data_IF_947274973685
#
_entry.id   IF_947274973685
#
_cell.length_a   1.000
_cell.length_b   1.000
_cell.length_c   1.000
_cell.angle_alpha   90.00
_cell.angle_beta   90.00
_cell.angle_gamma   90.00
#
_symmetry.space_group_name_H-M   'P 1'
#
loop_
_entity.id
_entity.type
_entity.pdbx_description
1 polymer ?
2 non-polymer ?
3 water ?
#
# COMPACT_ATOMS: atom_id res chain seq x y z
N UNK A 5 25.42 10.78 -9.77
CA UNK A 5 23.96 10.71 -9.84
C UNK A 5 23.40 9.89 -8.67
N UNK A 6 22.81 10.58 -7.70
CA UNK A 6 22.33 9.96 -6.47
C UNK A 6 20.85 9.64 -6.58
N UNK A 7 20.49 8.40 -6.28
CA UNK A 7 19.13 7.90 -6.42
C UNK A 7 18.49 7.80 -5.04
N UNK A 8 17.24 8.23 -4.95
CA UNK A 8 16.44 8.10 -3.74
C UNK A 8 15.06 7.57 -4.11
N UNK A 9 14.25 7.33 -3.09
CA UNK A 9 12.87 6.92 -3.33
C UNK A 9 12.09 7.99 -4.10
N UNK A 10 12.42 9.26 -3.88
CA UNK A 10 11.65 10.35 -4.46
C UNK A 10 11.91 10.50 -5.96
N UNK A 11 13.15 10.26 -6.40
CA UNK A 11 13.52 10.47 -7.79
C UNK A 11 13.65 9.18 -8.58
N UNK A 12 13.36 8.03 -7.97
CA UNK A 12 13.51 6.74 -8.64
C UNK A 12 12.83 6.74 -10.01
N UNK A 13 11.56 7.13 -10.05
CA UNK A 13 10.78 7.05 -11.28
C UNK A 13 11.27 8.00 -12.35
N UNK A 14 11.94 9.09 -11.96
CA UNK A 14 12.48 10.01 -12.96
C UNK A 14 13.75 9.48 -13.60
N UNK A 15 14.39 8.48 -13.02
CA UNK A 15 15.62 7.91 -13.56
C UNK A 15 15.39 6.55 -14.20
N UNK A 16 14.55 5.71 -13.58
CA UNK A 16 14.24 4.39 -14.12
C UNK A 16 13.20 4.53 -15.23
N UNK A 17 13.67 4.99 -16.39
CA UNK A 17 12.80 5.27 -17.53
C UNK A 17 13.22 4.43 -18.73
N UNK A 18 12.29 4.32 -19.69
CA UNK A 18 12.59 3.65 -20.95
C UNK A 18 13.77 4.31 -21.64
N UNK A 19 13.81 5.64 -21.64
CA UNK A 19 14.90 6.36 -22.29
C UNK A 19 16.25 5.96 -21.72
N UNK A 20 16.35 5.88 -20.39
CA UNK A 20 17.64 5.53 -19.78
C UNK A 20 17.97 4.06 -20.01
N UNK A 21 16.97 3.18 -19.93
CA UNK A 21 17.21 1.76 -20.20
C UNK A 21 17.76 1.56 -21.60
N UNK A 22 17.20 2.27 -22.58
CA UNK A 22 17.64 2.14 -23.97
C UNK A 22 19.10 2.55 -24.14
N UNK A 23 19.58 3.49 -23.32
CA UNK A 23 20.98 3.90 -23.42
C UNK A 23 21.92 2.73 -23.18
N UNK A 24 21.48 1.73 -22.40
CA UNK A 24 22.33 0.59 -22.09
C UNK A 24 22.56 -0.33 -23.28
N UNK A 25 21.76 -0.22 -24.34
CA UNK A 25 21.85 -1.15 -25.46
C UNK A 25 23.19 -1.04 -26.20
N UNK A 26 23.90 0.08 -26.06
CA UNK A 26 25.17 0.22 -26.76
C UNK A 26 26.30 -0.57 -26.09
N UNK A 27 26.15 -0.97 -24.84
CA UNK A 27 27.23 -1.67 -24.15
C UNK A 27 27.40 -3.08 -24.70
N UNK A 28 28.64 -3.58 -24.81
CA UNK A 28 28.83 -5.00 -25.10
C UNK A 28 28.14 -5.87 -24.06
N UNK A 29 27.83 -7.10 -24.48
CA UNK A 29 26.95 -7.98 -23.71
C UNK A 29 27.47 -8.21 -22.29
N UNK A 30 28.79 -8.36 -22.13
CA UNK A 30 29.34 -8.71 -20.82
C UNK A 30 29.07 -7.62 -19.78
N UNK A 31 28.95 -6.36 -20.21
CA UNK A 31 28.53 -5.29 -19.32
C UNK A 31 27.05 -4.98 -19.40
N UNK A 32 26.44 -5.17 -20.58
CA UNK A 32 25.05 -4.78 -20.79
C UNK A 32 24.10 -5.65 -19.97
N UNK A 33 24.30 -6.95 -20.00
CA UNK A 33 23.31 -7.83 -19.39
C UNK A 33 23.33 -7.75 -17.86
N UNK A 34 24.49 -7.73 -17.20
CA UNK A 34 24.47 -7.51 -15.74
C UNK A 34 23.81 -6.20 -15.35
N UNK A 35 24.08 -5.13 -16.10
CA UNK A 35 23.54 -3.82 -15.75
C UNK A 35 22.03 -3.79 -15.99
N UNK A 36 21.59 -4.26 -17.16
CA UNK A 36 20.16 -4.37 -17.43
C UNK A 36 19.46 -5.24 -16.39
N UNK A 37 20.13 -6.30 -15.93
CA UNK A 37 19.52 -7.16 -14.93
C UNK A 37 19.23 -6.43 -13.63
N UNK A 38 20.20 -5.63 -13.16
CA UNK A 38 20.00 -4.82 -11.96
C UNK A 38 18.91 -3.78 -12.17
N UNK A 39 18.92 -3.13 -13.34
CA UNK A 39 17.90 -2.15 -13.69
C UNK A 39 16.50 -2.77 -13.62
N UNK A 40 16.32 -3.92 -14.27
CA UNK A 40 15.01 -4.56 -14.29
C UNK A 40 14.60 -5.03 -12.90
N UNK A 41 15.54 -5.60 -12.14
CA UNK A 41 15.22 -6.03 -10.78
C UNK A 41 14.79 -4.84 -9.93
N UNK A 42 15.51 -3.72 -10.04
CA UNK A 42 15.15 -2.52 -9.30
C UNK A 42 13.72 -2.09 -9.62
N UNK A 43 13.39 -1.94 -10.91
CA UNK A 43 12.04 -1.52 -11.30
C UNK A 43 10.99 -2.51 -10.80
N UNK A 44 11.26 -3.81 -10.95
CA UNK A 44 10.27 -4.81 -10.54
C UNK A 44 10.02 -4.74 -9.04
N UNK A 45 11.07 -4.60 -8.24
CA UNK A 45 10.87 -4.52 -6.79
C UNK A 45 10.17 -3.22 -6.42
N UNK A 46 10.56 -2.11 -7.07
CA UNK A 46 9.93 -0.82 -6.79
C UNK A 46 8.45 -0.83 -7.15
N UNK A 47 8.13 -1.35 -8.34
CA UNK A 47 6.73 -1.48 -8.75
C UNK A 47 5.94 -2.35 -7.78
N UNK A 48 6.55 -3.44 -7.30
CA UNK A 48 5.86 -4.32 -6.35
C UNK A 48 5.62 -3.62 -5.03
N UNK A 49 6.60 -2.83 -4.56
CA UNK A 49 6.38 -2.02 -3.36
C UNK A 49 5.24 -1.04 -3.55
N UNK A 50 5.08 -0.51 -4.76
CA UNK A 50 3.93 0.35 -5.04
C UNK A 50 2.63 -0.43 -4.95
N UNK A 51 2.58 -1.61 -5.58
CA UNK A 51 1.37 -2.43 -5.52
C UNK A 51 1.04 -2.83 -4.08
N UNK A 52 2.07 -3.19 -3.32
CA UNK A 52 1.86 -3.55 -1.92
C UNK A 52 1.29 -2.38 -1.13
N UNK A 53 1.85 -1.18 -1.32
CA UNK A 53 1.38 0.01 -0.62
C UNK A 53 -0.08 0.33 -0.97
N UNK A 54 -0.40 0.40 -2.27
CA UNK A 54 -1.77 0.70 -2.66
C UNK A 54 -2.74 -0.33 -2.10
N UNK A 55 -2.37 -1.61 -2.12
CA UNK A 55 -3.26 -2.63 -1.58
C UNK A 55 -3.37 -2.52 -0.07
N UNK A 56 -2.27 -2.23 0.62
CA UNK A 56 -2.32 -2.07 2.08
C UNK A 56 -3.20 -0.91 2.48
N UNK A 57 -3.12 0.20 1.73
CA UNK A 57 -3.97 1.35 2.00
C UNK A 57 -5.44 0.99 1.82
N UNK A 58 -5.77 0.33 0.71
CA UNK A 58 -7.16 -0.02 0.43
C UNK A 58 -7.70 -1.04 1.44
N UNK A 59 -6.91 -2.06 1.77
CA UNK A 59 -7.33 -3.03 2.77
C UNK A 59 -7.55 -2.36 4.12
N UNK A 60 -6.63 -1.47 4.52
CA UNK A 60 -6.80 -0.74 5.77
C UNK A 60 -8.09 0.07 5.77
N UNK A 61 -8.35 0.80 4.68
CA UNK A 61 -9.57 1.60 4.61
C UNK A 61 -10.81 0.71 4.68
N UNK A 62 -10.79 -0.41 3.96
CA UNK A 62 -11.93 -1.33 4.00
C UNK A 62 -12.13 -1.89 5.40
N UNK A 63 -11.03 -2.21 6.08
CA UNK A 63 -11.14 -2.72 7.44
C UNK A 63 -11.67 -1.65 8.40
N UNK A 64 -11.19 -0.41 8.26
CA UNK A 64 -11.65 0.67 9.13
C UNK A 64 -13.15 0.90 8.97
N UNK A 65 -13.64 0.91 7.73
CA UNK A 65 -15.06 1.11 7.50
C UNK A 65 -15.88 0.01 8.17
N UNK A 66 -15.43 -1.24 8.07
CA UNK A 66 -16.20 -2.34 8.64
C UNK A 66 -16.07 -2.41 10.15
N UNK A 67 -14.93 -1.98 10.71
CA UNK A 67 -14.80 -1.92 12.16
C UNK A 67 -15.64 -0.79 12.74
N UNK A 68 -15.69 0.36 12.06
CA UNK A 68 -16.60 1.43 12.47
C UNK A 68 -18.03 0.92 12.55
N UNK A 69 -18.43 0.08 11.59
CA UNK A 69 -19.78 -0.49 11.61
C UNK A 69 -19.95 -1.46 12.77
N UNK A 70 -18.91 -2.23 13.09
CA UNK A 70 -18.96 -3.11 14.26
C UNK A 70 -19.13 -2.31 15.55
N UNK A 71 -18.41 -1.20 15.69
CA UNK A 71 -18.51 -0.39 16.90
C UNK A 71 -19.90 0.24 17.00
N UNK A 72 -20.41 0.76 15.88
CA UNK A 72 -21.77 1.30 15.84
C UNK A 72 -22.78 0.28 16.33
N UNK A 73 -22.66 -0.96 15.86
CA UNK A 73 -23.61 -1.99 16.26
C UNK A 73 -23.48 -2.32 17.75
N UNK A 74 -22.25 -2.49 18.23
CA UNK A 74 -22.04 -2.70 19.66
C UNK A 74 -22.65 -1.57 20.48
N UNK A 75 -22.47 -0.33 20.03
CA UNK A 75 -23.06 0.81 20.73
C UNK A 75 -24.58 0.71 20.70
N UNK A 76 -25.15 0.27 19.57
CA UNK A 76 -26.61 0.15 19.52
C UNK A 76 -27.11 -0.94 20.46
N UNK A 77 -26.38 -2.06 20.55
CA UNK A 77 -26.78 -3.14 21.45
C UNK A 77 -26.74 -2.71 22.91
N UNK A 78 -25.68 -2.01 23.31
CA UNK A 78 -25.61 -1.54 24.69
C UNK A 78 -26.69 -0.50 24.97
N UNK A 79 -26.91 0.41 24.02
CA UNK A 79 -27.99 1.38 24.17
C UNK A 79 -29.32 0.68 24.39
N UNK A 80 -29.59 -0.38 23.62
CA UNK A 80 -30.84 -1.11 23.77
C UNK A 80 -30.93 -1.77 25.14
N UNK A 81 -29.83 -2.38 25.60
CA UNK A 81 -29.82 -3.03 26.91
C UNK A 81 -30.06 -2.02 28.02
N UNK A 82 -29.38 -0.88 27.96
CA UNK A 82 -29.54 0.15 28.99
C UNK A 82 -30.94 0.75 28.94
N UNK A 83 -31.46 1.02 27.73
CA UNK A 83 -32.83 1.53 27.62
C UNK A 83 -33.83 0.54 28.20
N UNK A 84 -33.69 -0.74 27.88
CA UNK A 84 -34.63 -1.74 28.38
C UNK A 84 -34.54 -1.86 29.89
N UNK A 85 -33.32 -1.88 30.43
CA UNK A 85 -33.14 -1.91 31.88
C UNK A 85 -33.79 -0.70 32.55
N UNK A 86 -33.61 0.49 31.97
CA UNK A 86 -34.19 1.69 32.56
C UNK A 86 -35.72 1.62 32.57
N UNK A 87 -36.32 1.01 31.55
CA UNK A 87 -37.77 0.84 31.56
C UNK A 87 -38.22 -0.17 32.61
N UNK A 88 -37.30 -0.97 33.14
CA UNK A 88 -37.56 -1.86 34.27
C UNK A 88 -37.21 -1.21 35.60
N UNK A 89 -36.87 0.07 35.60
CA UNK A 89 -36.58 0.78 36.83
C UNK A 89 -35.17 0.62 37.36
N UNK A 90 -34.25 0.07 36.56
CA UNK A 90 -32.86 -0.06 37.02
C UNK A 90 -32.21 1.31 37.06
N UNK A 91 -31.47 1.57 38.14
CA UNK A 91 -30.82 2.86 38.38
C UNK A 91 -29.33 2.72 38.09
N UNK A 92 -28.89 3.26 36.95
CA UNK A 92 -27.48 3.21 36.59
C UNK A 92 -26.70 4.42 37.10
X LIG B 1 -36.98 -6.65 28.20
X LIG C 1 -43.76 1.62 34.38
X LIG D 1 2.95 -0.03 3.00
#
# INVERSE_FOLDING_TARGET
>A
GSMAMKITSSNFATIATSENFAKLSVLPKNHREPIKGLFKSAVEQFSSARDFFKNENYSKELAEKFNKEAVNEAVEKLQKAIDLAEKQGIQF
>B hetero
1 IOD I
>C hetero
1 IOD I
>D hetero
1 IOD I
#
